data_IF_389481129378
#
_entry.id   IF_389481129378
#
_cell.length_a   1.000
_cell.length_b   1.000
_cell.length_c   1.000
_cell.angle_alpha   90.00
_cell.angle_beta   90.00
_cell.angle_gamma   90.00
#
_symmetry.space_group_name_H-M   'P 1'
#
loop_
_entity.id
_entity.type
_entity.pdbx_description
1 polymer ?
#
# COMPACT_ATOMS: atom_id res chain seq x y z
N UNK A 1 21.42 10.23 0.61
CA UNK A 1 19.60 10.52 0.47
C UNK A 1 19.33 9.79 -0.50
N UNK A 2 18.80 8.48 0.41
CA UNK A 2 18.10 7.63 -0.89
C UNK A 2 16.94 7.86 -1.41
N UNK A 3 16.25 8.21 -2.55
CA UNK A 3 15.14 8.24 -2.69
C UNK A 3 14.27 7.39 -3.41
N UNK A 4 14.35 6.22 -2.40
CA UNK A 4 13.72 4.78 -2.39
C UNK A 4 12.88 4.49 -0.84
N UNK A 5 11.90 4.55 -1.10
CA UNK A 5 10.78 4.06 -0.14
C UNK A 5 9.51 4.00 -0.17
N UNK A 6 8.54 4.34 -1.08
CA UNK A 6 7.00 4.73 -0.96
C UNK A 6 6.82 4.03 -2.05
N UNK A 7 5.59 3.24 -1.84
CA UNK A 7 4.99 2.89 -3.49
C UNK A 7 3.96 3.19 -3.82
N UNK A 8 3.78 3.16 -5.25
CA UNK A 8 1.74 3.64 -5.56
C UNK A 8 1.83 2.07 -6.22
N UNK A 9 0.55 1.66 -5.63
CA UNK A 9 -0.16 0.86 -6.54
C UNK A 9 -1.57 1.47 -7.12
N UNK A 10 -1.82 0.86 -8.44
CA UNK A 10 -2.41 0.77 -9.43
C UNK A 10 -3.89 -0.37 -9.64
N UNK A 11 -4.46 -0.31 -9.26
CA UNK A 11 -5.45 -1.43 -8.88
C UNK A 11 -6.16 -1.66 -10.42
N UNK A 12 -6.51 -3.03 -10.69
CA UNK A 12 -7.80 -2.84 -12.06
C UNK A 12 -8.88 -2.21 -12.24
N UNK A 13 -9.46 -2.08 -11.13
CA UNK A 13 -10.85 -1.35 -10.39
C UNK A 13 -10.80 0.42 -10.60
N UNK A 14 -9.60 0.55 -11.39
CA UNK A 14 -8.87 2.10 -11.91
C UNK A 14 -8.73 2.84 -10.08
N UNK A 15 -8.66 2.46 -8.99
CA UNK A 15 -7.92 2.34 -7.76
C UNK A 15 -6.62 3.13 -7.98
N UNK A 16 -6.33 4.12 -6.79
CA UNK A 16 -4.73 4.32 -6.24
C UNK A 16 -4.27 4.46 -5.41
N UNK A 17 -3.62 3.54 -4.94
CA UNK A 17 -3.42 4.08 -3.02
C UNK A 17 -1.78 4.30 -3.18
N UNK A 18 -1.60 4.58 -2.36
CA UNK A 18 0.08 5.25 -1.75
C UNK A 18 0.16 5.32 -0.59
N UNK A 19 1.48 4.69 -0.09
CA UNK A 19 1.79 4.29 1.18
C UNK A 19 1.81 5.81 1.70
N UNK A 20 1.33 6.05 3.28
CA UNK A 20 1.77 6.93 4.04
C UNK A 20 3.70 7.18 4.15
N UNK A 21 3.60 8.89 4.32
CA UNK A 21 5.06 9.07 4.81
C UNK A 21 5.48 8.49 6.46
N UNK A 22 4.47 8.81 7.04
CA UNK A 22 4.18 7.68 8.14
C UNK A 22 5.19 6.71 8.56
N UNK A 23 4.72 5.69 7.53
CA UNK A 23 5.02 4.30 7.47
C UNK A 23 6.40 3.96 6.89
N UNK A 24 7.51 3.22 8.05
CA UNK A 24 8.63 3.40 7.66
C UNK A 24 8.73 2.02 6.57
N UNK A 25 7.75 1.14 6.44
CA UNK A 25 7.93 -0.43 5.99
C UNK A 25 8.61 -0.01 4.63
N UNK A 26 8.98 -1.11 3.87
CA UNK A 26 9.24 -1.41 2.43
C UNK A 26 9.08 -2.11 1.68
N UNK A 27 7.89 -1.73 0.90
CA UNK A 27 7.51 -2.85 0.03
C UNK A 27 8.65 -3.60 -0.85
N UNK A 28 8.26 -5.02 -1.26
CA UNK A 28 8.54 -5.49 -2.18
C UNK A 28 7.70 -6.54 -2.87
N UNK A 29 7.18 -6.32 -4.18
CA UNK A 29 6.67 -6.89 -5.00
C UNK A 29 6.66 -6.88 -6.45
N UNK A 30 5.87 -7.97 -7.23
CA UNK A 30 5.94 -7.96 -8.36
C UNK A 30 4.31 -7.21 -8.51
N UNK A 31 4.40 -6.96 -10.54
CA UNK A 31 2.90 -6.53 -10.51
C UNK A 31 2.36 -7.68 -11.06
N UNK A 32 1.30 -7.75 -11.46
CA UNK A 32 0.21 -8.94 -10.75
C UNK A 32 -0.46 -9.82 -9.68
N UNK A 33 0.28 -9.09 -8.85
CA UNK A 33 -0.15 -9.57 -7.64
C UNK A 33 -1.45 -9.01 -6.70
N UNK A 34 -2.00 -9.50 -6.33
CA UNK A 34 -3.45 -9.80 -5.39
C UNK A 34 -2.59 -8.56 -4.19
N UNK A 35 -3.52 -7.55 -4.14
CA UNK A 35 -3.58 -7.06 -2.59
C UNK A 35 -5.03 -6.75 -2.23
N UNK A 36 -4.89 -6.77 -0.67
CA UNK A 36 -6.30 -6.81 0.22
C UNK A 36 -5.79 -5.47 1.02
N UNK A 37 -7.25 -4.78 0.62
CA UNK A 37 -7.20 -3.10 1.68
C UNK A 37 -8.24 -3.47 2.84
N UNK A 38 -7.73 -2.99 3.63
CA UNK A 38 -8.90 -3.03 5.09
C UNK A 38 -8.61 -1.55 5.85
N UNK A 39 -10.05 -1.32 5.70
CA UNK A 39 -10.29 -0.06 6.63
C UNK A 39 -10.34 -0.24 8.26
N UNK A 40 -9.51 0.57 8.76
CA UNK A 40 -8.87 0.40 10.44
C UNK A 40 -9.49 1.50 11.08
N UNK A 41 -9.68 1.41 12.11
CA UNK A 41 -10.02 2.93 12.87
C UNK A 41 -10.23 4.12 12.45
N UNK A 42 -10.93 5.10 12.77
CA UNK A 42 -10.68 6.58 12.46
C UNK A 42 -10.38 6.84 10.91
N UNK A 43 -10.83 6.01 10.10
CA UNK A 43 -10.68 6.25 8.60
C UNK A 43 -9.42 5.90 7.91
N UNK A 44 -8.50 5.31 8.88
CA UNK A 44 -7.46 4.80 8.08
C UNK A 44 -7.39 3.34 7.37
N UNK A 45 -6.44 3.00 6.52
CA UNK A 45 -6.62 2.30 5.48
C UNK A 45 -4.86 1.52 6.11
N UNK A 46 -5.10 0.17 5.50
CA UNK A 46 -4.22 -0.41 5.42
C UNK A 46 -4.02 -1.60 3.90
N UNK A 47 -3.14 -2.12 3.88
CA UNK A 47 -2.72 -2.68 2.33
C UNK A 47 -1.70 -4.00 3.29
N UNK A 48 -1.89 -4.90 2.68
CA UNK A 48 -1.04 -6.20 1.95
C UNK A 48 -1.27 -6.74 0.81
N UNK A 49 0.02 -7.43 0.62
CA UNK A 49 0.35 -7.90 -0.74
C UNK A 49 0.50 -9.31 -0.84
N UNK A 50 -0.32 -9.67 -1.59
CA UNK A 50 -0.24 -11.69 -1.80
C UNK A 50 -0.57 -11.70 -0.48
N UNK A 51 0.03 -13.02 0.03
CA UNK A 51 -0.05 -13.66 0.93
C UNK A 51 1.02 -13.00 2.25
N UNK A 52 1.65 -11.92 2.03
CA UNK A 52 2.69 -11.20 2.99
C UNK A 52 1.85 -10.86 4.38
N UNK A 53 2.82 -10.90 5.54
CA UNK A 53 1.88 -10.53 6.57
C UNK A 53 2.69 -9.35 6.82
N UNK A 54 3.18 -8.16 6.36
CA UNK A 54 3.63 -7.18 5.90
C UNK A 54 2.62 -6.10 6.07
N UNK A 55 2.50 -5.46 6.42
CA UNK A 55 0.95 -4.28 6.49
C UNK A 55 1.37 -3.05 5.95
N UNK A 56 0.91 -2.39 4.73
CA UNK A 56 1.14 -1.03 4.80
C UNK A 56 0.27 -0.02 4.98
N UNK A 57 0.69 1.00 5.87
CA UNK A 57 -0.26 2.09 5.99
C UNK A 57 -0.30 2.93 4.52
N UNK A 58 -1.56 2.77 3.80
CA UNK A 58 -1.65 3.65 3.03
C UNK A 58 -2.78 4.62 2.62
N UNK A 59 -3.16 5.51 1.93
CA UNK A 59 -4.16 6.85 1.35
C UNK A 59 -4.49 6.21 0.09
N UNK A 60 -5.71 6.17 0.16
CA UNK A 60 -6.87 5.95 -2.03
C UNK A 60 -6.27 7.97 -2.29
N UNK A 61 -5.60 7.96 -3.65
CA UNK A 61 -5.34 8.98 -4.12
C UNK A 61 -6.25 9.28 -5.11
N UNK A 62 -7.02 8.21 -5.97
CA UNK A 62 -8.25 8.34 -6.97
C UNK A 62 -9.08 7.12 -6.10
#
# INVERSE_FOLDING_TARGET
YTPYGKFVIFLDSGQVWRQIEGDADRADFSKGVAVTISRGGLGSYSLTIGDSEKLYKVRRVK
#
